data_IF_471636841487
#
_entry.id   IF_471636841487
#
_cell.length_a   1.000
_cell.length_b   1.000
_cell.length_c   1.000
_cell.angle_alpha   90.00
_cell.angle_beta   90.00
_cell.angle_gamma   90.00
#
_symmetry.space_group_name_H-M   'P 1'
#
loop_
_entity.id
_entity.type
_entity.pdbx_description
1 polymer ?
#
# COMPACT_ATOMS: atom_id res chain seq x y z
N UNK A 1 4.42 -16.32 3.16
CA UNK A 1 3.94 -15.12 2.24
C UNK A 1 3.18 -14.43 2.89
N UNK A 2 3.12 -13.06 4.09
CA UNK A 2 2.24 -12.25 4.54
C UNK A 2 1.40 -11.81 3.46
N UNK A 3 -0.38 -11.10 3.92
CA UNK A 3 -0.59 -10.52 2.66
C UNK A 3 -1.02 -9.40 3.22
N UNK A 4 -0.95 -8.29 3.09
CA UNK A 4 -1.15 -6.71 4.07
C UNK A 4 -2.23 -6.01 3.37
N UNK A 5 -3.29 -5.45 3.67
CA UNK A 5 -3.83 -4.51 3.62
C UNK A 5 -3.43 -2.99 4.43
N UNK A 6 -3.19 -2.08 4.00
CA UNK A 6 -3.09 -0.64 4.42
C UNK A 6 -4.39 0.30 4.65
N UNK A 7 -4.86 1.04 5.48
CA UNK A 7 -5.38 2.03 5.94
C UNK A 7 -5.29 2.96 5.84
N UNK A 8 -5.63 4.42 5.28
CA UNK A 8 -4.86 5.35 5.46
C UNK A 8 -3.52 5.91 4.76
N UNK A 9 -3.62 6.26 3.76
CA UNK A 9 -2.37 6.61 2.95
C UNK A 9 -1.94 7.96 2.83
N UNK A 10 -1.92 8.58 4.28
CA UNK A 10 -0.99 9.15 4.19
C UNK A 10 0.27 9.00 4.26
N UNK A 11 1.29 10.15 5.11
CA UNK A 11 2.89 10.05 5.08
C UNK A 11 2.91 8.56 5.37
N UNK A 12 2.54 7.60 6.67
CA UNK A 12 3.35 6.79 7.03
C UNK A 12 2.39 5.60 6.06
N UNK A 13 1.31 5.20 6.11
CA UNK A 13 0.41 5.03 4.62
C UNK A 13 1.78 4.76 3.99
N UNK A 14 1.93 5.25 2.66
CA UNK A 14 2.77 5.53 1.34
C UNK A 14 4.07 4.80 2.00
N UNK A 15 4.56 5.20 3.02
CA UNK A 15 5.82 4.41 3.46
C UNK A 15 5.72 3.15 3.14
N UNK A 16 4.78 2.50 4.44
CA UNK A 16 4.46 1.33 4.03
C UNK A 16 3.76 0.32 3.40
N UNK A 17 3.30 1.22 2.78
CA UNK A 17 3.35 0.62 0.67
C UNK A 17 4.08 0.54 0.46
N UNK A 18 5.11 1.32 0.04
CA UNK A 18 6.38 1.24 -0.69
C UNK A 18 7.27 0.37 0.39
N UNK A 19 7.52 -0.17 1.21
CA UNK A 19 7.96 -0.99 1.71
C UNK A 19 7.83 -2.28 1.58
N UNK A 20 6.22 -2.70 1.38
CA UNK A 20 6.24 -3.53 1.13
C UNK A 20 6.67 -4.09 -0.26
N UNK A 21 7.14 -3.48 -1.23
CA UNK A 21 7.45 -3.49 -2.42
C UNK A 21 9.09 -4.44 -2.40
N UNK A 22 9.66 -3.97 -0.86
CA UNK A 22 10.75 -4.28 -0.79
C UNK A 22 11.15 -5.36 -0.27
N UNK A 23 10.33 -5.96 0.57
CA UNK A 23 9.90 -7.09 1.80
C UNK A 23 9.99 -8.18 0.77
N UNK A 24 10.71 -9.14 1.18
CA UNK A 24 10.48 -10.83 -0.01
C UNK A 24 9.33 -11.54 0.80
N UNK A 25 9.05 -11.53 1.97
CA UNK A 25 7.61 -12.45 2.49
C UNK A 25 6.34 -11.63 2.41
N UNK A 26 6.20 -10.68 2.24
CA UNK A 26 4.80 -9.68 2.35
C UNK A 26 4.50 -9.49 1.00
N UNK A 27 3.32 -9.36 0.81
CA UNK A 27 2.56 -8.86 -0.66
C UNK A 27 1.57 -8.14 -0.21
N UNK A 28 1.46 -6.70 -0.28
CA UNK A 28 0.30 -5.63 -0.48
C UNK A 28 -0.80 -6.45 -0.98
N UNK A 29 -1.63 -6.30 -0.75
CA UNK A 29 -3.04 -6.98 -1.40
C UNK A 29 -4.01 -5.95 -1.93
N UNK A 30 -4.42 -5.09 -0.86
CA UNK A 30 -5.10 -3.80 -0.32
C UNK A 30 -4.81 -2.84 -0.38
N UNK A 31 -5.76 -1.22 -0.42
CA UNK A 31 -5.48 -0.41 0.07
C UNK A 31 -6.63 0.32 0.58
N UNK A 32 -6.91 1.16 1.57
CA UNK A 32 -8.43 2.10 1.47
C UNK A 32 -7.63 3.19 1.92
N UNK A 33 -8.38 4.65 1.30
CA UNK A 33 -7.86 6.33 2.03
C UNK A 33 -9.49 6.71 1.45
N UNK A 34 -9.85 7.24 2.42
CA UNK A 34 -11.06 8.23 1.75
C UNK A 34 -10.76 9.43 1.15
N UNK A 35 -9.44 10.23 1.20
CA UNK A 35 -9.11 10.90 -0.19
C UNK A 35 -8.39 10.44 -1.16
N UNK A 36 -8.96 10.35 -2.50
CA UNK A 36 -8.71 9.47 -3.99
C UNK A 36 -7.35 9.89 -4.04
N UNK A 37 -7.42 11.27 -4.10
CA UNK A 37 -5.39 11.65 -4.66
C UNK A 37 -4.51 10.80 -4.09
N UNK A 38 -4.75 10.04 -2.83
CA UNK A 38 -3.50 9.48 -2.26
C UNK A 38 -3.31 7.97 -3.06
N UNK A 39 -4.09 7.76 -3.42
CA UNK A 39 -3.95 6.88 -4.22
C UNK A 39 -3.19 6.70 -5.58
N UNK A 40 -2.85 7.63 -6.18
CA UNK A 40 -1.97 8.25 -7.28
C UNK A 40 -0.46 8.10 -6.85
N UNK A 41 -0.27 7.97 -5.33
CA UNK A 41 0.64 7.91 -5.19
C UNK A 41 1.45 6.42 -4.98
N UNK A 42 0.61 5.62 -4.77
CA UNK A 42 0.69 4.06 -4.50
C UNK A 42 0.96 3.43 -6.20
N UNK A 43 2.52 3.01 -6.51
CA UNK A 43 2.44 2.38 -7.38
C UNK A 43 2.90 1.17 -8.24
N UNK A 44 2.14 0.70 -7.64
CA UNK A 44 1.86 -1.19 -7.47
C UNK A 44 0.56 -1.51 -8.22
N UNK A 45 1.02 -2.52 -9.51
CA UNK A 45 0.12 -3.05 -10.47
C UNK A 45 -0.93 -3.75 -9.97
N UNK A 46 -1.21 -4.13 -8.60
CA UNK A 46 -1.29 -5.26 -7.83
C UNK A 46 -2.09 -4.91 -6.53
N UNK A 47 -3.17 -4.00 -6.43
CA UNK A 47 -3.74 -3.53 -5.53
C UNK A 47 -5.61 -3.45 -6.18
N UNK A 48 -6.27 -4.24 -5.07
CA UNK A 48 -7.60 -4.30 -5.58
C UNK A 48 -8.40 -2.59 -4.82
#
# INVERSE_FOLDING_TARGET
>A
MVKIGIIGLGHMGNYHASACTLAQNIKLVAVADPNEENFKKIKTDHII
#
